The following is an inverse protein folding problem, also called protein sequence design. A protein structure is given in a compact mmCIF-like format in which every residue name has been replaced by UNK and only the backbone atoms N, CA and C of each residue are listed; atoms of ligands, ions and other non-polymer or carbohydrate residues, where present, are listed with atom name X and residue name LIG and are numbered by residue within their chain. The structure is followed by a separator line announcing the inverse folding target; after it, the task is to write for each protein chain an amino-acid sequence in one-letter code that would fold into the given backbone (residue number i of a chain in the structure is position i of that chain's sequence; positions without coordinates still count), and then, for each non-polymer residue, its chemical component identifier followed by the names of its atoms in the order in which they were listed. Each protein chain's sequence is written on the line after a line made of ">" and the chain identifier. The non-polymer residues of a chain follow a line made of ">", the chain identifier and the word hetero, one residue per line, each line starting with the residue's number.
data_IF_865289975879
#
_entry.id   IF_865289975879
#
_cell.length_a   1.000
_cell.length_b   1.000
_cell.length_c   1.000
_cell.angle_alpha   90.00
_cell.angle_beta   90.00
_cell.angle_gamma   90.00
#
_symmetry.space_group_name_H-M   'P 1'
#
loop_
_entity.id
_entity.type
_entity.pdbx_description
1 polymer ?
#
# COMPACT_ATOMS: atom_id res chain seq x y z
N UNK A 1 -2.81 -26.76 -15.65
CA UNK A 1 -3.04 -27.55 -14.68
C UNK A 1 -1.69 -27.59 -13.33
N UNK A 2 -0.17 -27.86 -13.67
CA UNK A 2 0.77 -28.04 -12.64
C UNK A 2 0.64 -26.88 -11.44
N UNK A 3 0.87 -25.84 -11.88
CA UNK A 3 0.88 -24.69 -10.98
C UNK A 3 -0.33 -24.72 -10.12
N UNK A 4 -1.37 -24.77 -9.86
CA UNK A 4 -2.44 -24.62 -8.49
C UNK A 4 -2.84 -26.53 -8.04
N UNK A 5 -1.99 -27.23 -8.93
CA UNK A 5 -1.97 -28.53 -8.02
C UNK A 5 -0.76 -28.58 -7.81
N UNK A 6 0.70 -27.73 -7.46
CA UNK A 6 1.80 -27.41 -6.57
C UNK A 6 1.42 -26.74 -5.58
N UNK A 7 0.24 -25.35 -6.13
CA UNK A 7 -0.09 -24.48 -4.82
C UNK A 7 -1.12 -25.49 -3.56
N UNK A 8 -1.83 -26.09 -3.96
CA UNK A 8 -2.58 -27.12 -2.88
C UNK A 8 -2.07 -27.83 -3.03
N UNK A 9 -0.74 -28.68 -3.17
CA UNK A 9 -0.08 -29.68 -2.29
C UNK A 9 0.96 -29.22 -1.96
N UNK A 10 1.79 -28.31 -1.83
CA UNK A 10 2.27 -27.10 -0.76
C UNK A 10 1.27 -26.66 0.34
N UNK A 11 0.04 -25.77 -0.01
CA UNK A 11 -0.44 -25.23 0.83
C UNK A 11 -0.90 -26.44 1.99
N UNK A 12 -1.08 -27.81 1.85
CA UNK A 12 -1.83 -28.37 2.76
C UNK A 12 -0.31 -29.13 3.93
N UNK A 13 0.71 -29.11 3.39
CA UNK A 13 2.23 -29.27 4.13
C UNK A 13 2.83 -27.51 4.33
N UNK A 14 2.92 -26.54 3.73
CA UNK A 14 3.38 -25.52 4.41
C UNK A 14 2.29 -24.26 4.58
N UNK A 15 3.10 -23.84 5.74
CA UNK A 15 2.61 -22.64 6.60
C UNK A 15 2.53 -21.61 5.31
N UNK A 16 1.50 -20.95 5.11
CA UNK A 16 1.29 -19.65 4.13
C UNK A 16 1.94 -18.53 4.85
N UNK A 17 3.25 -18.49 3.66
CA UNK A 17 4.00 -17.11 3.85
C UNK A 17 3.64 -15.94 2.81
N UNK A 18 4.65 -15.07 3.31
CA UNK A 18 4.45 -13.72 2.25
C UNK A 18 5.28 -14.66 0.84
N UNK A 19 5.93 -15.61 0.92
CA UNK A 19 6.70 -15.96 -0.56
C UNK A 19 5.73 -16.53 -0.97
N UNK A 20 5.06 -17.42 -0.63
CA UNK A 20 3.71 -18.34 -0.97
C UNK A 20 2.52 -17.39 -1.90
N UNK A 21 2.43 -16.08 -1.35
CA UNK A 21 1.89 -14.96 -1.81
C UNK A 21 2.00 -14.12 -2.69
N UNK A 22 3.82 -14.07 -2.52
CA UNK A 22 4.07 -13.24 -3.69
C UNK A 22 4.36 -14.12 -5.19
N UNK A 23 3.95 -15.55 -4.57
CA UNK A 23 4.49 -16.44 -6.11
C UNK A 23 2.97 -16.25 -6.46
N UNK A 24 2.07 -16.29 -6.12
CA UNK A 24 0.45 -16.10 -6.46
C UNK A 24 0.92 -14.77 -7.90
N UNK A 25 0.95 -13.75 -7.18
CA UNK A 25 1.17 -12.81 -7.79
C UNK A 25 2.35 -12.63 -9.11
N UNK A 26 3.29 -13.33 -9.14
CA UNK A 26 4.31 -13.58 -9.95
C UNK A 26 3.86 -14.25 -10.74
N UNK A 27 2.55 -15.31 -10.48
CA UNK A 27 2.14 -16.13 -11.39
C UNK A 27 1.24 -15.94 -12.59
N UNK A 28 0.44 -14.58 -11.82
CA UNK A 28 -0.38 -13.61 -12.64
C UNK A 28 0.72 -12.82 -13.47
N UNK A 29 1.29 -12.53 -12.94
CA UNK A 29 1.68 -11.68 -14.17
C UNK A 29 2.57 -12.78 -15.43
N UNK A 30 2.80 -13.97 -14.71
CA UNK A 30 3.61 -14.76 -16.39
C UNK A 30 2.37 -15.37 -16.98
N UNK A 31 1.26 -15.34 -16.45
CA UNK A 31 0.02 -15.94 -17.25
C UNK A 31 -0.06 -14.72 -18.16
N UNK A 32 -0.39 -13.68 -17.74
CA UNK A 32 -0.53 -12.18 -18.82
C UNK A 32 0.77 -12.36 -19.81
N UNK A 33 1.84 -12.40 -19.23
CA UNK A 33 3.28 -12.15 -19.96
C UNK A 33 3.14 -13.23 -21.00
N UNK A 34 2.62 -14.72 -20.67
CA UNK A 34 2.12 -15.47 -21.97
C UNK A 34 0.73 -15.73 -22.81
N UNK A 35 0.30 -14.60 -22.23
CA UNK A 35 -0.82 -14.38 -23.16
C UNK A 35 -2.23 -15.44 -22.89
N UNK A 36 -2.44 -16.07 -21.92
CA UNK A 36 -3.22 -17.20 -21.03
C UNK A 36 -3.96 -16.62 -20.31
N UNK A 37 -4.06 -15.33 -19.67
CA UNK A 37 -4.45 -14.93 -18.39
C UNK A 37 -5.80 -15.17 -18.30
N UNK A 38 -6.97 -15.00 -19.86
CA UNK A 38 -8.07 -14.88 -20.15
C UNK A 38 -8.51 -16.45 -19.85
N UNK A 39 -7.87 -17.33 -20.09
CA UNK A 39 -8.27 -18.47 -20.35
C UNK A 39 -8.05 -19.42 -19.26
N UNK A 40 -7.05 -18.97 -18.11
CA UNK A 40 -6.75 -19.95 -16.82
C UNK A 40 -7.79 -19.11 -16.06
N UNK A 41 -7.97 -20.20 -15.19
CA UNK A 41 -9.40 -19.64 -13.77
C UNK A 41 -8.30 -20.50 -13.11
N UNK A 42 -8.61 -19.86 -11.78
CA UNK A 42 -8.20 -20.56 -10.17
C UNK A 42 -9.51 -20.78 -9.61
N UNK A 43 -9.13 -20.96 -8.37
CA UNK A 43 -10.34 -22.02 -7.09
C UNK A 43 -10.85 -23.27 -8.17
N UNK A 44 -11.59 -23.64 -6.36
CA UNK A 44 -11.89 -25.12 -6.39
C UNK A 44 -12.66 -25.65 -7.79
N UNK A 45 -13.47 -24.36 -7.76
CA UNK A 45 -14.46 -25.02 -8.70
C UNK A 45 -14.09 -23.98 -10.24
N UNK A 46 -12.55 -23.06 -10.14
CA UNK A 46 -11.99 -22.94 -11.30
C UNK A 46 -13.05 -22.18 -12.22
N UNK A 47 -13.29 -20.43 -11.39
CA UNK A 47 -14.56 -19.88 -11.93
C UNK A 47 -13.81 -18.33 -11.89
N UNK A 48 -12.59 -18.54 -10.35
CA UNK A 48 -12.11 -16.95 -10.18
C UNK A 48 -11.04 -16.57 -11.55
N UNK A 49 -11.09 -15.30 -11.36
CA UNK A 49 -9.93 -15.32 -12.30
C UNK A 49 -8.40 -15.19 -11.55
N UNK A 50 -7.48 -15.15 -12.35
CA UNK A 50 -5.95 -15.49 -11.32
C UNK A 50 -5.34 -14.41 -10.45
N UNK A 51 -6.02 -12.98 -10.71
CA UNK A 51 -5.74 -12.12 -9.97
C UNK A 51 -6.64 -11.72 -9.28
N UNK A 52 -7.99 -11.80 -9.07
CA UNK A 52 -8.94 -11.95 -7.95
C UNK A 52 -8.64 -13.00 -6.97
N UNK A 53 -8.05 -14.09 -7.21
CA UNK A 53 -7.71 -14.88 -6.19
C UNK A 53 -6.39 -14.48 -5.54
N UNK A 54 -5.69 -14.13 -6.46
CA UNK A 54 -4.24 -13.47 -5.70
C UNK A 54 -4.49 -12.49 -4.65
N UNK A 55 -5.57 -11.50 -5.27
CA UNK A 55 -5.87 -10.50 -3.87
C UNK A 55 -6.93 -10.91 -3.05
N UNK A 56 -8.07 -12.03 -3.27
CA UNK A 56 -8.24 -12.66 -2.09
C UNK A 56 -7.63 -13.00 -0.70
N UNK A 57 -6.73 -14.44 -1.40
CA UNK A 57 -5.56 -14.61 -0.37
C UNK A 57 -4.44 -13.64 0.20
N UNK A 58 -4.37 -12.73 -0.36
CA UNK A 58 -3.52 -11.42 0.22
C UNK A 58 -4.43 -10.91 1.57
N UNK A 59 -5.87 -10.04 0.66
CA UNK A 59 -6.50 -9.70 1.64
C UNK A 59 -6.94 -10.84 2.96
N UNK A 60 -7.03 -11.93 3.09
CA UNK A 60 -7.58 -13.58 3.80
C UNK A 60 -5.78 -13.46 4.64
N UNK A 61 -4.36 -13.39 4.16
CA UNK A 61 -3.49 -14.14 5.13
C UNK A 61 -2.36 -12.81 5.71
N UNK A 62 -2.95 -11.25 4.59
CA UNK A 62 -1.62 -10.11 5.08
C UNK A 62 -2.54 -9.35 6.36
N UNK A 63 -1.98 -9.24 7.18
CA UNK A 63 -2.81 -8.70 8.35
C UNK A 63 -3.11 -7.03 7.91
N UNK A 64 -3.78 -7.01 8.45
CA UNK A 64 -5.15 -5.60 7.89
C UNK A 64 -4.45 -3.94 9.09
N UNK A 65 -4.47 -4.46 10.46
CA UNK A 65 -4.25 -3.38 11.56
C UNK A 65 -2.62 -3.77 12.01
N UNK A 66 -2.03 -2.83 12.55
CA UNK A 66 -0.95 -2.62 13.69
C UNK A 66 -1.60 -3.79 14.86
N UNK A 67 -0.72 -5.55 14.55
CA UNK A 67 -1.62 -5.48 16.70
C UNK A 67 -2.43 -6.75 16.06
N UNK A 68 -3.14 -7.07 14.75
CA UNK A 68 -3.96 -7.74 15.00
C UNK A 68 -3.13 -9.50 15.17
N UNK A 69 -4.14 -10.02 16.12
CA UNK A 69 -3.49 -11.06 16.74
C UNK A 69 -3.87 -12.49 16.34
N UNK A 70 -4.86 -12.64 14.67
CA UNK A 70 -5.87 -13.34 14.32
C UNK A 70 -4.53 -14.26 14.12
N UNK A 71 -4.41 -15.57 14.21
CA UNK A 71 -3.23 -16.32 14.12
C UNK A 71 -3.31 -17.07 12.55
N UNK A 72 -2.31 -17.02 11.91
CA UNK A 72 -2.04 -17.21 10.73
C UNK A 72 -2.21 -15.95 9.91
N UNK A 73 -2.21 -14.78 10.25
CA UNK A 73 -1.71 -13.11 9.67
C UNK A 73 -0.47 -13.66 9.50
N UNK A 74 0.21 -12.69 8.50
CA UNK A 74 1.29 -12.43 7.90
C UNK A 74 1.50 -10.58 8.32
N UNK A 75 2.67 -10.01 8.49
CA UNK A 75 2.75 -8.70 8.26
C UNK A 75 3.20 -8.62 6.85
N UNK A 76 2.97 -7.86 5.95
CA UNK A 76 3.75 -7.49 4.58
C UNK A 76 5.44 -6.85 4.85
N UNK A 77 5.82 -7.54 3.66
CA UNK A 77 7.47 -7.15 3.69
C UNK A 77 7.83 -6.46 2.14
N UNK A 78 8.48 -5.50 2.03
CA UNK A 78 8.37 -4.64 0.76
C UNK A 78 8.71 -5.03 -0.25
N UNK A 79 9.12 -6.72 -0.79
CA UNK A 79 9.37 -7.42 -1.83
C UNK A 79 8.04 -7.92 -1.93
N UNK A 80 7.08 -8.54 -1.31
CA UNK A 80 5.96 -8.72 -1.51
C UNK A 80 4.69 -7.29 -1.83
N UNK A 81 4.94 -6.26 -1.40
CA UNK A 81 4.26 -5.15 -1.34
C UNK A 81 4.29 -4.38 -3.22
N UNK A 82 6.21 -4.55 -3.51
CA UNK A 82 6.29 -3.90 -4.97
C UNK A 82 5.80 -5.39 -5.68
N UNK A 83 5.62 -6.31 -5.55
CA UNK A 83 5.39 -7.40 -6.48
C UNK A 83 3.70 -6.40 -6.89
N UNK A 84 2.69 -7.28 -5.09
CA UNK A 84 1.90 -6.16 -5.38
C UNK A 84 1.06 -5.46 -5.98
N UNK A 85 1.98 -3.94 -6.18
CA UNK A 85 1.97 -2.84 -6.92
C UNK A 85 2.17 -3.53 -8.21
N UNK A 86 3.71 -3.47 -8.43
CA UNK A 86 3.43 -3.63 -10.12
C UNK A 86 2.53 -4.60 -10.65
N UNK A 87 1.75 -5.71 -10.35
CA UNK A 87 1.06 -6.66 -10.94
C UNK A 87 -0.54 -5.51 -10.95
N UNK A 88 -0.57 -4.91 -9.70
CA UNK A 88 -2.34 -4.09 -9.53
C UNK A 88 -2.09 -3.18 -10.59
N UNK A 89 -0.72 -3.10 -10.84
CA UNK A 89 -0.76 -1.48 -11.91
C UNK A 89 -0.99 -1.96 -13.26
N UNK A 90 0.06 -3.09 -13.56
CA UNK A 90 -0.45 -3.85 -14.70
C UNK A 90 -2.14 -4.42 -15.44
N UNK A 91 -2.67 -4.23 -14.60
CA UNK A 91 -4.24 -5.05 -14.25
C UNK A 91 -4.61 -3.47 -14.10
N UNK A 92 -4.75 -1.89 -14.10
CA UNK A 92 -4.76 -1.08 -13.76
C UNK A 92 -6.20 -1.36 -12.54
N UNK A 93 -5.53 -1.43 -11.47
CA UNK A 93 -6.76 -1.50 -10.60
C UNK A 93 -6.10 -0.33 -9.72
N UNK A 94 -6.49 0.67 -10.26
CA UNK A 94 -6.10 2.50 -9.37
C UNK A 94 -6.76 2.37 -7.65
N UNK A 95 -7.62 1.94 -7.38
CA UNK A 95 -8.36 1.81 -6.52
C UNK A 95 -7.93 1.32 -5.46
N UNK A 96 -7.79 0.10 -5.42
CA UNK A 96 -6.42 -0.38 -4.83
C UNK A 96 -5.50 -0.77 -4.11
N UNK A 97 -4.54 0.44 -5.56
CA UNK A 97 -3.39 1.12 -5.32
C UNK A 97 -3.75 2.43 -4.50
N UNK A 98 -4.43 3.06 -4.86
CA UNK A 98 -4.91 4.50 -4.06
C UNK A 98 -5.48 4.40 -2.25
N UNK A 99 -5.85 2.76 -2.23
CA UNK A 99 -6.17 2.86 -0.61
C UNK A 99 -5.56 2.17 -0.16
N UNK A 100 -4.14 1.66 -0.58
CA UNK A 100 -2.76 0.94 0.19
C UNK A 100 -2.46 1.68 1.45
N UNK A 101 -2.02 2.98 0.48
CA UNK A 101 -1.52 3.94 2.00
C UNK A 101 -2.17 4.09 3.02
N UNK A 102 -3.66 3.85 2.95
CA UNK A 102 -4.30 4.06 3.89
C UNK A 102 -4.05 2.61 4.95
N UNK A 103 -4.06 1.30 4.00
CA UNK A 103 -3.90 0.32 4.84
C UNK A 103 -2.63 0.05 5.69
N UNK A 104 -1.48 0.94 4.94
CA UNK A 104 0.17 0.63 5.17
C UNK A 104 0.25 1.71 6.43
N UNK A 105 -0.86 2.60 6.58
CA UNK A 105 -0.84 3.86 7.96
C UNK A 105 -1.41 2.69 8.74
N UNK A 106 -2.68 1.80 8.46
CA UNK A 106 -3.30 0.92 9.77
C UNK A 106 -2.05 0.14 10.28
N UNK A 107 -1.45 -0.06 9.03
CA UNK A 107 -0.37 -1.23 9.98
C UNK A 107 1.10 -0.86 10.67
N UNK A 108 0.83 0.53 10.80
CA UNK A 108 1.75 1.73 10.96
C UNK A 108 3.20 0.80 9.99
N UNK A 109 3.05 0.60 8.91
CA UNK A 109 4.07 0.30 8.42
C UNK A 109 5.37 1.43 7.98
N UNK A 110 6.47 0.71 7.96
CA UNK A 110 7.83 1.77 7.77
C UNK A 110 8.12 2.22 6.31
N UNK A 111 7.51 2.60 5.53
CA UNK A 111 8.18 2.68 4.14
C UNK A 111 9.13 3.86 3.88
N UNK A 112 10.11 2.43 3.15
CA UNK A 112 11.28 2.98 2.36
C UNK A 112 11.05 4.02 1.21
N UNK A 113 12.20 4.43 1.28
CA UNK A 113 12.23 5.37 -0.60
C UNK A 113 12.08 4.35 -1.63
N UNK A 114 12.43 3.30 -1.68
CA UNK A 114 12.51 1.98 -2.76
C UNK A 114 10.69 1.91 -3.08
N UNK A 115 10.24 1.40 -1.72
CA UNK A 115 8.84 1.05 -2.02
C UNK A 115 8.21 2.14 -2.15
N UNK A 116 8.08 3.43 -2.04
CA UNK A 116 7.68 4.47 -2.00
C UNK A 116 7.66 5.48 -3.64
N UNK A 117 8.66 4.84 -3.68
CA UNK A 117 9.02 5.04 -5.61
C UNK A 117 7.79 4.21 -6.86
N UNK A 118 8.24 2.92 -6.14
CA UNK A 118 6.89 1.80 -6.88
C UNK A 118 5.91 2.31 -6.75
N UNK A 119 5.69 2.68 -5.57
CA UNK A 119 4.19 3.19 -5.13
C UNK A 119 3.68 4.16 -5.98
N UNK A 120 4.47 5.25 -6.24
CA UNK A 120 4.29 6.36 -7.07
C UNK A 120 4.34 6.40 -8.45
N UNK A 121 4.91 5.06 -9.10
CA UNK A 121 5.21 4.95 -10.45
C UNK A 121 4.05 3.91 -10.86
N UNK A 122 3.54 3.62 -9.99
CA UNK A 122 1.92 2.89 -10.23
C UNK A 122 0.51 4.55 -10.03
N UNK A 123 1.02 5.45 -9.49
CA UNK A 123 -0.20 6.71 -9.84
C UNK A 123 0.23 7.51 -10.72
N UNK A 124 -1.17 7.66 -11.25
CA UNK A 124 -1.39 8.90 -12.49
C UNK A 124 -0.18 10.21 -12.21
N UNK A 125 -0.28 10.60 -13.10
CA UNK A 125 1.25 11.94 -12.64
C UNK A 125 0.57 13.12 -12.28
N UNK A 126 -0.86 13.03 -11.94
CA UNK A 126 -1.62 13.95 -11.37
C UNK A 126 -1.79 13.73 -10.17
N UNK A 127 -1.89 12.64 -9.66
CA UNK A 127 -2.18 11.95 -8.17
C UNK A 127 -0.93 11.49 -7.62
N UNK A 128 0.18 11.58 -8.57
CA UNK A 128 1.60 12.04 -7.47
C UNK A 128 2.03 12.74 -7.42
N UNK A 129 1.77 13.82 -7.91
CA UNK A 129 2.04 15.35 -7.54
C UNK A 129 0.94 15.72 -6.59
N UNK A 130 -0.13 15.34 -6.26
CA UNK A 130 -0.85 15.97 -5.46
C UNK A 130 -0.60 15.35 -3.91
N UNK A 131 -0.27 14.07 -4.14
CA UNK A 131 0.22 13.46 -3.15
C UNK A 131 1.12 13.85 -2.23
N UNK A 132 2.60 14.03 -3.21
CA UNK A 132 4.06 14.40 -2.86
C UNK A 132 3.57 15.98 -2.15
N UNK A 133 2.64 17.51 -3.05
CA UNK A 133 2.51 18.24 -2.68
C UNK A 133 2.16 18.11 -1.72
N UNK A 134 0.71 17.25 -0.79
CA UNK A 134 0.28 17.38 0.58
C UNK A 134 1.32 16.80 1.59
N UNK A 135 1.88 15.82 1.08
CA UNK A 135 2.95 15.53 2.28
C UNK A 135 4.50 16.23 2.30
N UNK A 136 4.24 16.91 1.23
CA UNK A 136 5.73 18.25 2.26
C UNK A 136 5.08 19.30 2.93
N UNK A 137 3.86 19.75 2.32
CA UNK A 137 2.65 20.46 3.07
C UNK A 137 2.78 20.44 4.60
N UNK A 138 2.29 19.26 4.47
CA UNK A 138 2.07 18.06 5.77
C UNK A 138 3.77 18.39 6.96
N UNK A 139 4.71 17.64 6.18
CA UNK A 139 5.97 18.09 6.97
C UNK A 139 6.12 19.21 7.15
N UNK A 140 6.55 20.24 6.30
CA UNK A 140 6.42 22.10 6.56
C UNK A 140 5.64 22.25 7.67
N UNK A 141 3.81 21.83 7.92
CA UNK A 141 3.79 22.61 8.44
C UNK A 141 3.54 21.95 9.85
N UNK A 142 3.93 20.57 10.28
CA UNK A 142 4.28 19.75 11.21
C UNK A 142 5.73 20.45 11.71
N UNK A 143 7.10 20.67 11.03
CA UNK A 143 8.02 21.19 11.27
C UNK A 143 7.84 22.41 12.25
N UNK A 144 6.99 23.46 11.28
CA UNK A 144 6.55 24.63 12.28
C UNK A 144 6.47 24.52 13.29
N UNK A 145 5.08 23.88 13.64
CA UNK A 145 5.01 23.46 15.03
C UNK A 145 5.17 23.16 16.35
N UNK A 146 6.29 22.01 15.33
CA UNK A 146 7.52 21.61 16.46
C UNK A 146 8.49 22.22 17.16
N UNK A 147 8.76 23.41 16.56
CA UNK A 147 9.75 24.57 16.24
C UNK A 147 8.96 25.53 17.78
N UNK A 148 7.81 25.76 17.83
CA UNK A 148 7.18 26.57 19.01
C UNK A 148 7.41 26.26 20.53
N UNK A 149 7.88 27.14 20.82
CA UNK A 149 8.78 26.84 22.33
C UNK A 149 7.33 27.45 23.44
N UNK A 150 6.44 28.02 22.49
CA UNK A 150 5.21 28.44 23.91
C UNK A 150 3.89 28.20 23.27
N UNK A 151 3.21 28.31 24.54
CA UNK A 151 1.69 28.00 23.74
C UNK A 151 1.12 28.60 22.89
N UNK A 152 1.70 30.44 23.27
CA UNK A 152 1.01 31.45 22.67
C UNK A 152 2.09 31.20 21.03
N UNK A 153 2.80 30.99 21.04
CA UNK A 153 3.51 30.52 20.12
C UNK A 153 3.20 29.56 18.84
N UNK A 154 2.12 28.81 19.48
CA UNK A 154 1.87 27.80 19.42
C UNK A 154 -0.05 27.84 18.44
N UNK A 155 -0.50 28.77 19.16
CA UNK A 155 -1.47 29.40 18.53
C UNK A 155 -1.65 30.33 17.66
N UNK A 156 -0.46 31.32 17.53
CA UNK A 156 -0.07 31.91 16.62
C UNK A 156 0.18 31.26 15.35
N UNK A 157 1.07 30.35 15.10
CA UNK A 157 1.42 29.60 13.94
C UNK A 157 0.61 29.30 13.71
N UNK A 158 -0.34 28.24 14.37
CA UNK A 158 -1.49 27.63 14.29
C UNK A 158 -2.75 28.44 13.33
N UNK A 159 -3.01 29.53 13.59
CA UNK A 159 -3.67 30.60 12.89
C UNK A 159 -2.93 31.34 11.42
N UNK A 160 -1.80 30.96 10.89
CA UNK A 160 -1.41 31.57 10.27
C UNK A 160 -1.15 30.41 9.19
N UNK A 161 -1.14 29.04 9.71
CA UNK A 161 -0.82 27.99 8.84
C UNK A 161 -2.48 27.71 8.06
N UNK A 162 -2.20 27.28 6.66
CA UNK A 162 -3.79 27.20 6.07
C UNK A 162 -3.85 25.59 6.62
N UNK A 163 -5.00 24.97 6.17
CA UNK A 163 -5.59 23.85 6.19
C UNK A 163 -5.11 22.99 5.18
N UNK A 164 -4.09 22.19 5.12
CA UNK A 164 -3.69 21.58 3.90
C UNK A 164 -4.89 20.89 3.05
N UNK A 165 -5.51 21.00 1.77
CA UNK A 165 -6.38 20.49 1.14
C UNK A 165 -6.05 19.81 0.16
N UNK A 166 -6.44 18.70 -0.07
CA UNK A 166 -6.31 17.87 -1.83
C UNK A 166 -7.24 17.90 -2.40
N UNK A 167 -7.75 16.90 -3.41
CA UNK A 167 -8.48 17.35 -4.13
C UNK A 167 -8.16 15.68 -5.00
N UNK A 168 -9.47 14.94 -5.21
CA UNK A 168 -9.40 13.58 -5.93
C UNK A 168 -9.02 12.37 -4.89
N UNK A 169 -8.10 11.46 -5.12
CA UNK A 169 -8.38 10.18 -4.84
C UNK A 169 -7.95 9.94 -3.36
N UNK A 170 -7.49 10.72 -2.98
CA UNK A 170 -6.29 11.02 -1.91
C UNK A 170 -6.93 11.88 -0.82
N UNK A 171 -8.23 12.78 -0.51
CA UNK A 171 -8.97 13.43 -0.13
C UNK A 171 -9.18 12.11 1.35
N UNK A 172 -9.50 11.64 1.47
CA UNK A 172 -10.17 10.72 2.98
C UNK A 172 -8.76 10.40 3.28
N UNK A 173 -7.69 10.06 2.35
CA UNK A 173 -6.48 10.14 3.25
C UNK A 173 -5.61 11.08 4.16
N UNK A 174 -5.59 12.47 3.46
CA UNK A 174 -4.82 13.90 3.38
C UNK A 174 -5.54 14.08 5.01
N UNK A 175 -7.21 14.23 4.74
CA UNK A 175 -8.40 14.38 5.54
C UNK A 175 -7.57 13.51 7.31
N UNK A 176 -7.20 12.70 7.38
CA UNK A 176 -6.95 11.76 8.27
C UNK A 176 -6.10 12.24 8.69
N UNK A 177 -4.91 12.60 7.70
CA UNK A 177 -3.32 12.95 8.24
C UNK A 177 -2.50 13.96 9.34
N UNK A 178 -3.73 14.18 9.86
CA UNK A 178 -3.14 14.95 11.09
C UNK A 178 -3.19 14.07 12.29
N UNK A 179 -4.03 13.01 11.94
CA UNK A 179 -4.07 11.91 13.41
C UNK A 179 -3.19 10.75 13.25
N UNK A 180 -2.51 10.64 11.79
CA UNK A 180 -1.90 9.19 11.49
C UNK A 180 -0.54 9.84 11.44
N UNK A 181 0.20 11.48 11.61
CA UNK A 181 1.18 11.74 10.99
C UNK A 181 2.26 11.25 11.94
N UNK A 182 2.19 10.94 13.20
CA UNK A 182 2.93 10.15 13.78
C UNK A 182 3.91 8.32 13.27
N UNK A 183 2.48 8.01 12.25
CA UNK A 183 3.37 7.21 11.61
C UNK A 183 4.03 7.23 10.04
N UNK A 184 3.26 8.41 9.50
CA UNK A 184 3.72 9.19 8.22
C UNK A 184 4.61 9.42 8.04
N UNK A 185 5.09 10.58 8.80
CA UNK A 185 6.24 10.97 9.35
C UNK A 185 7.28 9.94 9.40
N UNK A 186 7.34 9.46 9.68
CA UNK A 186 8.57 7.43 9.61
C UNK A 186 8.88 6.92 7.84
N UNK A 187 7.91 7.42 7.13
CA UNK A 187 7.94 6.95 5.83
C UNK A 187 9.18 8.15 5.25
N UNK A 188 9.40 7.71 4.24
CA UNK A 188 10.50 7.89 3.28
C UNK A 188 10.20 8.43 1.72
N UNK A 189 9.30 9.54 1.71
CA UNK A 189 8.86 9.30 0.09
C UNK A 189 10.38 10.50 -0.36
N UNK A 190 10.02 10.92 -1.83
CA UNK A 190 11.28 11.31 -2.76
C UNK A 190 10.96 12.84 -2.57
N UNK A 191 11.53 14.10 -2.66
CA UNK A 191 11.39 14.99 -2.04
C UNK A 191 11.58 15.72 -0.74
N UNK A 192 11.09 14.78 0.25
CA UNK A 192 11.37 15.20 1.78
C UNK A 192 12.83 15.85 2.12
N UNK A 193 12.65 16.71 2.64
CA UNK A 193 13.56 17.54 3.25
C UNK A 193 14.09 16.66 4.32
N UNK A 194 15.69 16.56 4.29
CA UNK A 194 16.17 15.61 5.56
C UNK A 194 16.40 16.30 6.71
#
# INVERSE_FOLDING_TARGET
>A
EETFNRYNNIATYFQITQLSISALFVSVYKLHELGIYDTVKWGQNQDIQPLDFAMTEFKKHISRAYGDTNEGLLYPNDSLLTIYINVLNLFKKDKEIQSLLNHLVDLKYPIGTKLFEVYLQALGNWDRTELLRCLNEYDERFERLRQCKTEYELKRVKSQISVVKTIGAFEDFIDKLEFNWEVVRRWRWPGRKA
#
